data_IF_816758048585
#
_entry.id   IF_816758048585
#
_cell.length_a   1.000
_cell.length_b   1.000
_cell.length_c   1.000
_cell.angle_alpha   90.00
_cell.angle_beta   90.00
_cell.angle_gamma   90.00
#
_symmetry.space_group_name_H-M   'P 1'
#
loop_
_entity.id
_entity.type
_entity.pdbx_description
1 polymer ?
#
# COMPACT_ATOMS: atom_id res chain seq x y z
N UNK A 1 1.47 18.44 46.56
CA UNK A 1 2.02 18.66 45.57
C UNK A 1 1.30 18.60 44.26
N UNK A 2 1.13 19.07 43.20
CA UNK A 2 0.27 19.39 41.82
C UNK A 2 1.17 18.05 41.51
N UNK A 3 0.41 17.46 40.76
CA UNK A 3 0.67 16.06 39.84
C UNK A 3 1.64 16.98 38.57
N UNK A 4 2.56 16.53 37.63
CA UNK A 4 3.01 17.05 36.40
C UNK A 4 2.09 16.39 35.50
N UNK A 5 1.81 17.15 34.07
CA UNK A 5 1.80 16.59 32.57
C UNK A 5 2.18 16.97 31.38
N UNK A 6 2.29 16.04 30.52
CA UNK A 6 3.27 16.65 30.04
C UNK A 6 1.88 16.50 28.62
N UNK A 7 1.62 17.44 27.50
CA UNK A 7 0.56 17.89 26.85
C UNK A 7 1.27 17.95 25.01
N UNK A 8 0.32 17.87 24.17
CA UNK A 8 1.38 18.16 23.06
C UNK A 8 1.10 19.48 22.37
N UNK A 9 2.16 20.00 21.45
CA UNK A 9 1.80 21.40 21.23
C UNK A 9 0.98 22.07 20.30
N UNK A 10 0.01 21.23 19.29
CA UNK A 10 -0.94 21.61 19.20
C UNK A 10 -2.33 22.05 19.82
N UNK A 11 -2.56 20.95 21.30
CA UNK A 11 -2.93 21.21 22.55
C UNK A 11 -2.84 22.50 23.39
N UNK A 12 -1.35 22.84 23.91
CA UNK A 12 -1.22 23.76 24.31
C UNK A 12 -1.22 24.78 23.72
N UNK A 13 -1.12 24.83 22.25
CA UNK A 13 -1.40 26.56 21.02
C UNK A 13 -3.10 26.51 21.39
N UNK A 14 -4.15 25.63 21.13
CA UNK A 14 -5.11 25.67 21.80
C UNK A 14 -5.95 25.94 22.46
N UNK A 15 -5.29 25.73 23.67
CA UNK A 15 -5.13 26.02 25.02
C UNK A 15 -4.60 27.40 25.31
N UNK A 16 -3.82 28.56 24.91
CA UNK A 16 -2.77 29.46 24.50
C UNK A 16 -1.97 29.37 25.87
N UNK A 17 -0.96 27.77 25.85
CA UNK A 17 -0.73 28.00 27.61
C UNK A 17 1.32 27.31 27.01
N UNK A 18 2.03 27.51 27.70
CA UNK A 18 3.41 27.44 27.97
C UNK A 18 3.34 26.56 29.05
N UNK A 19 4.71 25.80 29.10
CA UNK A 19 5.38 25.20 30.48
C UNK A 19 5.30 25.38 31.43
N UNK A 20 4.80 25.29 32.58
CA UNK A 20 4.75 25.71 33.67
C UNK A 20 3.58 26.28 33.93
N UNK A 21 2.05 26.48 33.19
CA UNK A 21 0.90 26.78 33.32
C UNK A 21 0.22 25.48 34.16
N UNK A 22 -0.74 25.77 34.84
CA UNK A 22 -1.69 24.77 35.52
C UNK A 22 -2.91 24.70 34.40
N UNK A 23 -3.24 23.14 34.26
CA UNK A 23 -4.61 23.12 33.51
C UNK A 23 -5.29 22.15 34.98
N UNK A 24 -6.83 22.49 34.72
CA UNK A 24 -7.62 21.17 35.06
C UNK A 24 -8.33 20.43 34.20
N UNK A 25 -8.11 18.95 34.41
CA UNK A 25 -8.60 17.98 33.66
C UNK A 25 -9.92 17.75 34.42
N UNK A 26 -10.98 17.74 33.23
CA UNK A 26 -12.02 16.95 33.95
C UNK A 26 -12.61 15.86 33.29
N UNK A 27 -12.87 14.87 34.06
CA UNK A 27 -13.85 13.95 33.93
C UNK A 27 -14.83 13.04 33.89
N UNK A 28 -15.38 12.67 33.11
CA UNK A 28 -16.99 12.36 32.58
C UNK A 28 -17.34 11.27 33.97
N UNK A 29 -16.77 11.00 34.18
CA UNK A 29 -17.36 10.13 35.68
C UNK A 29 -17.10 10.95 37.11
N UNK A 30 -18.47 11.24 37.04
CA UNK A 30 -19.36 11.82 38.12
C UNK A 30 -19.37 10.52 39.31
N UNK A 31 -19.45 11.26 40.38
CA UNK A 31 -19.85 10.46 41.43
C UNK A 31 -21.24 11.37 42.08
N UNK A 32 -22.31 10.02 42.05
CA UNK A 32 -23.26 10.58 42.85
C UNK A 32 -23.33 11.42 44.42
N UNK A 33 -23.02 12.74 44.55
CA UNK A 33 -23.81 13.21 45.97
C UNK A 33 -25.42 13.67 46.16
N UNK A 34 -25.75 13.66 47.21
CA UNK A 34 -26.59 14.03 47.62
C UNK A 34 -27.62 15.20 47.25
N UNK A 35 -26.69 16.06 46.36
CA UNK A 35 -26.52 17.37 45.74
C UNK A 35 -26.59 17.48 44.24
N UNK A 36 -26.28 16.34 43.89
CA UNK A 36 -26.26 15.82 42.15
C UNK A 36 -25.10 15.24 41.76
N UNK A 37 -25.13 15.25 40.41
CA UNK A 37 -23.73 14.55 39.94
C UNK A 37 -22.93 15.81 40.02
N UNK A 38 -21.68 15.84 40.21
CA UNK A 38 -20.46 16.60 40.40
C UNK A 38 -19.71 16.16 39.43
N UNK A 39 -19.10 16.45 38.43
CA UNK A 39 -18.11 16.33 37.70
C UNK A 39 -16.67 16.38 38.84
N UNK A 40 -15.69 15.01 38.47
CA UNK A 40 -14.21 15.13 39.24
C UNK A 40 -13.18 15.71 38.57
N UNK A 41 -12.91 16.79 38.94
CA UNK A 41 -11.91 17.47 37.95
C UNK A 41 -10.32 17.67 38.91
N UNK A 42 -9.19 17.61 38.31
CA UNK A 42 -7.76 17.46 38.75
C UNK A 42 -6.96 18.74 38.44
N UNK A 43 -6.48 19.57 39.06
CA UNK A 43 -5.47 20.48 38.93
C UNK A 43 -3.86 19.61 38.33
N UNK A 44 -3.20 19.86 37.23
CA UNK A 44 -2.16 19.45 37.06
C UNK A 44 -0.82 20.42 36.78
N UNK A 45 -0.01 20.70 36.78
CA UNK A 45 1.04 21.72 36.34
C UNK A 45 2.20 20.86 35.38
N UNK A 46 1.75 21.61 34.06
CA UNK A 46 2.29 21.14 32.45
C UNK A 46 3.78 21.20 33.07
N UNK A 47 4.65 20.27 32.76
CA UNK A 47 5.96 19.80 33.25
C UNK A 47 6.63 20.02 31.56
N UNK A 48 5.80 19.85 30.83
CA UNK A 48 6.66 20.27 28.58
C UNK A 48 5.29 19.93 28.22
N UNK A 49 5.97 20.26 27.05
CA UNK A 49 5.05 19.82 25.21
C UNK A 49 6.17 19.19 24.36
N UNK A 50 5.19 18.05 24.20
CA UNK A 50 6.02 17.33 23.21
C UNK A 50 5.50 17.45 21.58
N UNK A 51 6.12 17.38 20.60
CA UNK A 51 6.08 17.63 19.11
C UNK A 51 6.03 15.98 18.52
N UNK A 52 4.73 15.25 18.22
CA UNK A 52 4.90 14.32 17.67
C UNK A 52 4.88 14.48 15.76
N UNK A 53 5.12 15.33 15.33
CA UNK A 53 4.47 15.67 14.05
C UNK A 53 3.10 15.26 13.67
N UNK A 54 2.66 14.00 14.78
CA UNK A 54 1.11 14.47 14.07
C UNK A 54 0.15 15.03 14.90
N UNK A 55 -0.97 15.68 14.38
CA UNK A 55 -1.45 16.59 14.70
C UNK A 55 -2.72 16.53 15.70
N UNK A 56 -3.24 15.21 15.49
CA UNK A 56 -4.07 14.33 16.24
C UNK A 56 -3.70 13.89 17.35
N UNK A 57 -2.30 13.63 17.25
CA UNK A 57 -2.08 13.03 18.56
C UNK A 57 -1.58 14.22 19.32
N UNK A 58 -0.99 15.68 18.96
CA UNK A 58 -0.85 16.27 19.74
C UNK A 58 -1.95 17.22 20.12
N UNK A 59 -3.30 16.93 19.26
CA UNK A 59 -4.32 17.37 19.70
C UNK A 59 -4.65 16.57 21.22
N UNK A 60 -5.08 15.58 20.77
CA UNK A 60 -6.10 14.79 21.51
C UNK A 60 -5.43 13.90 22.75
N UNK A 61 -4.20 13.75 22.79
CA UNK A 61 -3.49 12.94 23.87
C UNK A 61 -2.13 13.83 24.79
N UNK A 62 -2.18 13.43 26.08
CA UNK A 62 -1.62 13.88 27.46
C UNK A 62 -0.81 12.50 27.95
N UNK A 63 0.33 12.86 28.58
CA UNK A 63 0.92 12.23 29.57
C UNK A 63 0.88 12.34 31.00
N UNK A 64 0.55 11.42 32.17
CA UNK A 64 1.16 11.42 33.41
C UNK A 64 1.34 10.40 33.86
N UNK A 65 1.44 10.87 35.08
CA UNK A 65 2.04 9.59 36.25
C UNK A 65 0.90 8.60 36.22
N UNK A 66 0.98 7.15 36.01
CA UNK A 66 -0.05 6.10 36.28
C UNK A 66 -0.92 6.17 37.84
N UNK A 67 -0.42 6.84 38.56
CA UNK A 67 -0.82 6.91 40.13
C UNK A 67 -1.36 8.52 39.85
N UNK A 68 -1.01 9.35 39.42
CA UNK A 68 -1.83 10.57 39.33
C UNK A 68 -3.15 10.41 38.41
N UNK A 69 -2.95 9.68 37.69
CA UNK A 69 -4.67 8.76 36.36
C UNK A 69 -5.33 8.06 37.21
N UNK A 70 -4.44 7.08 37.88
CA UNK A 70 -5.78 6.03 38.87
C UNK A 70 -6.28 6.70 40.18
N UNK A 71 -5.47 8.05 40.37
CA UNK A 71 -6.14 8.61 41.54
C UNK A 71 -7.48 9.40 40.63
N UNK A 72 -7.41 10.48 39.89
CA UNK A 72 -8.18 11.04 39.05
C UNK A 72 -9.25 9.97 38.99
N UNK A 73 -8.91 8.82 37.66
CA UNK A 73 -10.01 7.85 37.81
C UNK A 73 -10.68 7.37 38.78
N UNK A 74 -10.15 7.38 40.08
CA UNK A 74 -10.67 6.34 40.66
C UNK A 74 -10.31 4.99 40.92
N UNK A 75 -9.34 4.30 39.87
CA UNK A 75 -9.13 3.08 40.05
C UNK A 75 -8.11 2.16 40.63
N UNK A 76 -7.89 2.80 42.19
CA UNK A 76 -7.14 2.27 42.60
C UNK A 76 -6.51 1.03 42.27
N UNK A 77 -5.18 0.80 42.68
CA UNK A 77 -4.24 -0.31 42.36
C UNK A 77 -4.80 -0.77 40.92
N UNK A 78 -5.64 -0.91 40.41
CA UNK A 78 -5.88 -0.94 38.51
C UNK A 78 -5.28 -0.37 37.55
N UNK A 79 -5.16 -1.10 36.52
CA UNK A 79 -4.82 -0.54 34.97
C UNK A 79 -5.61 -1.08 34.19
N UNK A 80 -5.53 -0.06 33.18
CA UNK A 80 -6.07 -0.35 31.97
C UNK A 80 -6.03 -1.75 30.89
N UNK A 81 -4.81 -1.79 30.89
CA UNK A 81 -4.12 -2.51 30.17
C UNK A 81 -2.31 -2.54 30.20
N UNK A 82 -1.61 -3.36 29.26
CA UNK A 82 -0.11 -3.14 29.10
C UNK A 82 -0.11 -2.88 27.46
N UNK A 83 1.21 -2.46 26.91
CA UNK A 83 1.22 -1.48 26.48
C UNK A 83 2.41 -2.62 26.02
N UNK A 84 3.05 -3.12 25.05
CA UNK A 84 4.08 -3.73 24.34
C UNK A 84 4.68 -3.58 23.12
N UNK A 85 5.70 -3.26 23.58
CA UNK A 85 6.75 -2.50 22.32
C UNK A 85 7.39 -3.27 21.15
N UNK A 86 7.37 -3.65 20.11
CA UNK A 86 7.80 -4.48 19.03
C UNK A 86 8.78 -3.79 18.46
N UNK A 87 10.05 -3.87 18.04
CA UNK A 87 11.18 -3.32 17.36
C UNK A 87 10.78 -3.60 16.11
N UNK A 88 10.54 -4.66 15.41
CA UNK A 88 10.02 -4.97 13.72
C UNK A 88 8.48 -4.62 13.66
N UNK A 89 8.40 -3.67 13.28
CA UNK A 89 6.81 -3.70 13.10
C UNK A 89 6.01 -4.77 12.42
N UNK A 90 7.17 -5.44 11.22
CA UNK A 90 6.41 -6.53 10.27
C UNK A 90 6.57 -7.94 11.02
N UNK A 91 6.68 -7.86 12.06
CA UNK A 91 6.09 -9.26 13.10
C UNK A 91 5.00 -8.81 14.34
N UNK A 92 4.81 -7.74 14.03
CA UNK A 92 3.46 -7.60 15.49
C UNK A 92 2.21 -8.06 14.84
N UNK A 93 1.87 -8.58 13.81
CA UNK A 93 0.77 -10.10 14.04
C UNK A 93 1.37 -11.31 14.33
N UNK A 94 2.43 -11.59 13.69
CA UNK A 94 2.85 -12.38 14.38
C UNK A 94 3.34 -12.54 16.25
N UNK A 95 3.29 -11.66 16.37
CA UNK A 95 3.55 -11.56 18.17
C UNK A 95 2.45 -11.60 18.43
N UNK A 96 1.34 -10.59 18.00
CA UNK A 96 -0.09 -10.56 18.57
C UNK A 96 -0.58 -11.60 18.47
N UNK A 97 -0.87 -13.00 17.57
CA UNK A 97 -1.21 -14.13 17.29
C UNK A 97 -1.07 -14.67 18.41
N UNK A 98 0.82 -14.54 18.67
CA UNK A 98 1.33 -15.76 19.74
C UNK A 98 0.88 -15.37 21.26
N UNK A 99 1.10 -13.52 21.62
CA UNK A 99 -0.04 -13.21 22.47
C UNK A 99 -0.94 -13.41 22.51
N UNK A 100 -2.10 -13.37 21.78
CA UNK A 100 -3.66 -13.51 21.96
C UNK A 100 -3.62 -15.30 22.43
N UNK A 101 -2.86 -16.29 21.80
CA UNK A 101 -3.07 -17.68 21.82
C UNK A 101 -2.64 -17.95 23.36
N UNK A 102 -1.42 -17.18 23.71
CA UNK A 102 -1.01 -17.63 25.28
C UNK A 102 -2.41 -16.86 26.23
N UNK A 103 -2.51 -15.98 25.88
CA UNK A 103 -3.55 -15.09 26.82
C UNK A 103 -5.13 -15.64 26.35
N UNK A 104 -5.40 -16.31 25.55
CA UNK A 104 -6.71 -16.92 25.30
C UNK A 104 -7.54 -17.63 26.40
N UNK A 105 -6.70 -18.47 27.30
CA UNK A 105 -7.28 -18.58 28.83
C UNK A 105 -7.88 -18.04 29.72
N UNK A 106 -7.46 -16.32 29.67
CA UNK A 106 -7.68 -15.61 30.36
C UNK A 106 -8.82 -14.53 29.46
N UNK A 107 -10.36 -15.03 29.56
CA UNK A 107 -11.18 -14.23 28.97
C UNK A 107 -11.60 -12.90 28.95
N UNK A 108 -10.84 -12.39 30.14
CA UNK A 108 -10.69 -10.85 29.88
C UNK A 108 -9.72 -10.04 29.70
N UNK A 109 -8.75 -10.63 28.95
CA UNK A 109 -7.27 -10.19 28.17
C UNK A 109 -8.08 -9.91 26.39
N UNK A 110 -8.33 -8.24 25.97
CA UNK A 110 -8.10 -8.13 24.54
C UNK A 110 -7.02 -7.95 24.18
N UNK A 111 -6.23 -9.01 23.14
CA UNK A 111 -5.15 -8.28 22.64
C UNK A 111 -5.72 -7.59 21.34
N UNK A 112 -4.92 -6.51 21.03
CA UNK A 112 -5.20 -5.21 20.04
C UNK A 112 -3.88 -4.85 19.45
N UNK A 113 -3.79 -5.15 18.21
CA UNK A 113 -2.30 -4.83 17.75
C UNK A 113 -2.77 -3.64 16.73
N UNK A 114 -1.64 -2.81 16.68
CA UNK A 114 -1.71 -1.37 16.11
C UNK A 114 -2.57 -1.37 14.88
N UNK A 115 -2.48 -2.59 14.10
CA UNK A 115 -3.10 -2.23 12.51
C UNK A 115 -4.73 -2.45 13.03
N UNK A 116 -5.22 -3.00 13.81
CA UNK A 116 -6.51 -3.45 14.55
C UNK A 116 -7.04 -2.05 14.93
N UNK A 117 -6.12 -1.50 15.89
CA UNK A 117 -6.36 -0.22 16.46
C UNK A 117 -6.32 1.10 15.33
N UNK A 118 -5.88 1.01 14.37
CA UNK A 118 -5.96 1.80 13.19
C UNK A 118 -6.56 1.53 12.08
N UNK A 119 -7.56 0.23 12.42
CA UNK A 119 -8.46 -0.05 11.13
C UNK A 119 -8.76 0.39 9.80
N UNK A 120 -9.48 1.42 9.95
CA UNK A 120 -10.07 2.54 8.67
C UNK A 120 -8.61 2.57 8.32
N UNK A 121 -7.85 3.14 8.41
CA UNK A 121 -6.46 3.67 7.84
C UNK A 121 -5.80 2.13 7.01
N UNK A 122 -6.10 1.06 7.75
CA UNK A 122 -5.52 -0.06 6.69
C UNK A 122 -6.56 -0.62 5.97
N UNK A 123 -7.72 -0.35 5.99
CA UNK A 123 -8.88 -0.73 5.11
C UNK A 123 -8.81 0.32 3.54
N UNK A 124 -8.39 1.27 3.87
CA UNK A 124 -8.60 2.25 3.28
C UNK A 124 -6.80 2.28 2.16
N UNK A 125 -5.85 1.93 2.83
CA UNK A 125 -4.61 1.44 2.18
C UNK A 125 -5.03 0.05 1.21
N UNK A 126 -5.61 -0.88 1.82
CA UNK A 126 -5.77 -1.92 1.23
C UNK A 126 -6.76 -1.92 -0.12
N UNK A 127 -7.87 -1.14 0.48
CA UNK A 127 -9.01 -0.52 -0.83
C UNK A 127 -7.97 0.01 -2.20
N UNK A 128 -7.41 0.80 -1.65
CA UNK A 128 -6.08 1.72 -2.40
C UNK A 128 -5.57 0.62 -3.51
N UNK A 129 -5.00 -0.64 -2.79
CA UNK A 129 -3.93 -1.07 -3.28
C UNK A 129 -4.75 -2.05 -4.37
N UNK A 130 -6.10 -2.28 -3.77
CA UNK A 130 -7.21 -3.49 -5.21
C UNK A 130 -7.38 -2.66 -6.31
N UNK A 131 -7.46 -0.88 -6.34
CA UNK A 131 -7.78 -0.27 -7.16
C UNK A 131 -6.58 -0.26 -7.97
N UNK A 132 -5.59 0.04 -7.90
CA UNK A 132 -4.15 -0.35 -8.54
C UNK A 132 -3.77 -1.57 -9.29
N UNK A 133 -4.18 -2.35 -8.41
CA UNK A 133 -4.17 -3.73 -9.15
C UNK A 133 -5.06 -4.30 -10.50
N UNK A 134 -6.34 -3.56 -9.90
CA UNK A 134 -7.39 -3.30 -11.40
C UNK A 134 -6.89 -2.90 -12.44
N UNK A 135 -6.53 -1.45 -12.14
CA UNK A 135 -5.67 -0.71 -13.22
C UNK A 135 -5.01 -0.86 -13.72
N UNK A 136 -3.87 -1.95 -13.10
CA UNK A 136 -2.87 -2.36 -13.82
C UNK A 136 -3.11 -4.13 -14.27
N UNK A 137 -3.86 -4.25 -14.32
CA UNK A 137 -4.63 -5.96 -15.28
C UNK A 137 -5.26 -4.80 -16.40
N UNK A 138 -6.31 -3.73 -16.30
CA UNK A 138 -6.67 -3.18 -17.45
C UNK A 138 -5.83 -2.44 -18.59
N UNK A 139 -4.69 -2.29 -18.17
CA UNK A 139 -3.47 -1.58 -18.80
C UNK A 139 -2.42 -2.91 -19.49
N UNK A 140 -2.76 -3.86 -18.79
CA UNK A 140 -2.04 -5.33 -19.56
C UNK A 140 -2.91 -5.76 -20.71
N UNK A 141 -4.71 -5.61 -20.52
CA UNK A 141 -5.28 -6.23 -21.23
C UNK A 141 -5.33 -5.19 -22.25
N UNK A 142 -4.84 -4.06 -22.71
CA UNK A 142 -5.07 -3.06 -23.60
C UNK A 142 -3.84 -3.08 -24.29
N UNK A 143 -3.02 -3.02 -24.05
CA UNK A 143 -1.11 -3.14 -23.99
C UNK A 143 -1.59 -4.55 -24.99
N UNK A 144 -2.03 -5.82 -24.66
CA UNK A 144 -2.21 -7.03 -25.03
C UNK A 144 -2.72 -7.58 -26.32
N UNK A 145 -4.05 -6.55 -25.91
CA UNK A 145 -4.76 -6.12 -27.34
C UNK A 145 -3.98 -5.37 -28.50
N UNK A 146 -3.14 -4.22 -28.24
CA UNK A 146 -2.11 -3.82 -28.99
C UNK A 146 -1.39 -4.81 -30.30
N UNK A 147 -0.81 -5.12 -29.24
CA UNK A 147 0.20 -6.38 -29.90
C UNK A 147 -0.74 -7.24 -30.80
N UNK A 148 -1.88 -8.08 -30.11
CA UNK A 148 -2.63 -8.78 -31.10
C UNK A 148 -2.75 -7.81 -32.30
N UNK A 149 -3.59 -6.69 -32.32
CA UNK A 149 -3.97 -5.87 -33.74
C UNK A 149 -2.36 -5.90 -34.90
N UNK A 150 -1.35 -5.54 -33.94
CA UNK A 150 -0.21 -5.02 -34.98
C UNK A 150 0.28 -6.41 -35.55
N UNK A 151 0.33 -7.53 -34.54
CA UNK A 151 0.75 -9.08 -35.20
C UNK A 151 -0.90 -9.20 -36.46
N UNK A 152 -1.58 -8.98 -36.66
CA UNK A 152 -2.83 -9.66 -37.22
C UNK A 152 -2.55 -8.48 -38.48
N UNK A 153 -2.59 -7.58 -38.26
CA UNK A 153 -2.10 -6.38 -38.88
C UNK A 153 -1.15 -6.78 -40.14
N UNK A 154 0.53 -7.45 -39.38
CA UNK A 154 1.47 -7.58 -40.33
C UNK A 154 1.11 -8.79 -40.96
N UNK A 155 0.76 -9.86 -40.14
CA UNK A 155 0.45 -10.87 -41.10
C UNK A 155 -0.69 -10.72 -42.26
N UNK A 156 -1.43 -9.75 -42.43
CA UNK A 156 -2.02 -9.22 -43.17
C UNK A 156 -1.21 -8.73 -44.37
N UNK A 157 -0.15 -8.05 -44.24
CA UNK A 157 0.59 -6.91 -45.09
C UNK A 157 1.41 -7.83 -45.74
N UNK A 158 1.60 -9.08 -44.76
CA UNK A 158 2.83 -10.28 -45.17
C UNK A 158 2.33 -10.92 -45.84
N UNK A 159 0.75 -11.67 -46.15
CA UNK A 159 0.28 -12.51 -46.92
C UNK A 159 0.84 -12.95 -48.31
N UNK A 160 1.47 -12.23 -49.21
CA UNK A 160 2.12 -12.37 -50.29
C UNK A 160 3.77 -13.20 -49.87
N UNK A 161 4.15 -12.67 -48.79
CA UNK A 161 5.65 -13.36 -48.94
C UNK A 161 5.35 -14.53 -47.73
N UNK A 162 4.23 -14.90 -47.07
CA UNK A 162 3.97 -16.06 -46.47
C UNK A 162 3.37 -16.98 -47.81
N UNK A 163 2.53 -16.85 -48.69
CA UNK A 163 2.34 -17.78 -49.91
C UNK A 163 3.53 -18.07 -50.30
N UNK A 164 4.30 -17.08 -51.03
CA UNK A 164 5.68 -17.57 -51.89
C UNK A 164 6.44 -18.79 -50.59
N UNK A 165 6.94 -18.52 -49.73
CA UNK A 165 7.28 -19.48 -48.51
C UNK A 165 6.71 -20.48 -48.14
N UNK A 166 5.55 -20.78 -48.49
CA UNK A 166 4.51 -22.03 -48.53
C UNK A 166 4.49 -22.66 -49.97
N UNK A 167 4.25 -22.06 -51.07
CA UNK A 167 4.89 -22.79 -51.90
C UNK A 167 6.30 -23.18 -52.34
N UNK A 168 7.13 -22.72 -51.72
CA UNK A 168 8.76 -23.27 -51.78
C UNK A 168 9.13 -23.78 -51.02
N UNK A 169 8.24 -24.90 -49.91
CA UNK A 169 7.76 -25.81 -48.86
C UNK A 169 8.02 -25.42 -47.72
N UNK A 170 7.90 -24.52 -47.25
CA UNK A 170 7.78 -24.10 -45.79
C UNK A 170 5.97 -24.66 -45.27
N UNK A 171 6.54 -25.27 -44.09
CA UNK A 171 5.31 -25.84 -43.17
C UNK A 171 4.58 -24.70 -42.51
N UNK A 172 3.22 -24.85 -41.94
CA UNK A 172 2.46 -24.12 -40.58
C UNK A 172 3.15 -23.81 -39.92
N UNK A 173 4.15 -24.71 -39.15
CA UNK A 173 4.35 -25.00 -37.68
C UNK A 173 5.79 -23.52 -38.21
N UNK A 174 6.41 -23.82 -39.56
CA UNK A 174 7.53 -23.13 -40.06
C UNK A 174 6.86 -21.28 -39.59
N UNK A 175 5.97 -21.18 -40.27
CA UNK A 175 5.65 -19.58 -39.97
C UNK A 175 4.93 -19.28 -38.68
N UNK A 176 4.24 -20.21 -38.01
CA UNK A 176 3.73 -19.75 -36.62
C UNK A 176 5.44 -20.14 -36.03
N UNK A 177 6.38 -20.53 -35.83
CA UNK A 177 7.75 -20.53 -35.22
C UNK A 177 8.29 -18.95 -35.50
N UNK A 178 7.95 -18.25 -36.81
CA UNK A 178 8.43 -17.07 -37.31
C UNK A 178 7.48 -16.05 -36.24
N UNK A 179 6.37 -16.06 -36.32
CA UNK A 179 5.67 -15.02 -35.73
C UNK A 179 5.91 -15.26 -33.91
N UNK A 180 6.10 -16.25 -33.47
CA UNK A 180 6.01 -16.50 -32.23
C UNK A 180 7.27 -15.68 -31.86
N UNK A 181 8.07 -16.15 -32.02
CA UNK A 181 9.40 -15.64 -32.47
C UNK A 181 9.30 -13.86 -32.59
N UNK A 182 8.98 -13.32 -33.38
CA UNK A 182 8.89 -11.93 -33.49
C UNK A 182 7.88 -11.39 -32.16
N UNK A 183 6.92 -12.23 -31.54
CA UNK A 183 6.10 -11.85 -30.37
C UNK A 183 7.32 -11.32 -28.67
N UNK A 184 7.92 -12.74 -29.21
CA UNK A 184 8.98 -12.42 -27.94
C UNK A 184 10.04 -11.39 -27.97
N UNK A 185 10.88 -11.48 -29.08
CA UNK A 185 11.30 -10.15 -29.69
C UNK A 185 10.89 -8.65 -28.92
N UNK A 186 9.08 -8.02 -29.81
CA UNK A 186 8.52 -7.56 -29.58
C UNK A 186 8.09 -7.13 -27.67
N UNK A 187 7.97 -8.31 -26.85
CA UNK A 187 7.71 -8.43 -25.54
C UNK A 187 9.26 -8.25 -24.66
N UNK A 188 10.29 -8.87 -25.25
CA UNK A 188 11.55 -8.60 -24.43
C UNK A 188 12.22 -6.93 -24.71
N UNK A 189 11.51 -6.39 -25.71
CA UNK A 189 12.26 -5.02 -25.51
C UNK A 189 11.62 -4.04 -25.07
N UNK A 190 9.98 -4.19 -25.34
CA UNK A 190 9.37 -3.47 -24.63
C UNK A 190 9.36 -3.73 -22.81
N UNK A 191 9.32 -5.32 -22.34
CA UNK A 191 9.59 -5.29 -21.25
C UNK A 191 11.07 -4.76 -20.43
N UNK A 192 12.33 -4.14 -21.30
CA UNK A 192 13.56 -3.91 -21.16
C UNK A 192 13.21 -2.29 -21.16
N UNK A 193 12.77 -2.03 -21.97
CA UNK A 193 12.47 -0.26 -22.06
C UNK A 193 11.11 -0.41 -20.87
N UNK A 194 10.05 -0.85 -21.04
CA UNK A 194 9.42 -0.50 -19.63
C UNK A 194 10.10 -0.20 -18.25
N UNK A 195 10.80 -1.73 -18.14
CA UNK A 195 11.60 -1.91 -16.51
C UNK A 195 12.48 -0.63 -16.41
N UNK A 196 13.41 -0.51 -17.83
CA UNK A 196 14.66 0.60 -17.26
C UNK A 196 13.70 2.01 -17.49
N UNK A 197 12.73 2.61 -17.77
CA UNK A 197 11.71 3.58 -17.90
C UNK A 197 11.29 3.66 -16.37
N UNK A 198 11.00 2.60 -15.75
CA UNK A 198 10.06 2.52 -14.74
C UNK A 198 10.91 2.70 -13.46
N UNK A 199 12.28 2.13 -13.82
CA UNK A 199 13.29 2.04 -12.71
C UNK A 199 14.01 3.85 -12.57
N UNK A 200 14.61 4.45 -13.99
CA UNK A 200 15.07 5.49 -13.86
C UNK A 200 13.67 6.63 -13.00
N UNK A 201 12.23 6.35 -13.31
CA UNK A 201 10.90 7.19 -12.96
C UNK A 201 11.19 7.23 -11.66
N UNK A 202 11.25 5.72 -10.77
CA UNK A 202 11.72 5.28 -9.38
C UNK A 202 13.04 6.18 -8.74
N UNK A 203 13.83 6.49 -9.57
CA UNK A 203 14.69 6.99 -9.02
C UNK A 203 14.67 8.19 -9.11
N UNK A 204 13.84 8.94 -9.84
CA UNK A 204 13.54 10.36 -10.26
C UNK A 204 12.87 10.80 -8.66
N UNK A 205 11.60 9.78 -8.73
CA UNK A 205 11.05 10.12 -7.80
C UNK A 205 11.45 10.16 -6.32
N UNK A 206 12.40 9.22 -5.86
CA UNK A 206 13.01 8.90 -4.44
C UNK A 206 14.15 10.36 -4.17
N UNK A 207 14.77 10.80 -5.64
CA UNK A 207 15.97 12.18 -5.60
C UNK A 207 14.94 13.35 -5.07
N UNK A 208 14.31 13.26 -5.83
CA UNK A 208 13.14 14.72 -5.81
C UNK A 208 12.06 14.87 -5.18
N UNK A 209 11.66 13.51 -4.16
CA UNK A 209 10.49 13.83 -3.64
C UNK A 209 9.32 13.78 -3.92
N UNK A 210 8.06 13.34 -3.35
CA UNK A 210 6.66 13.75 -3.84
C UNK A 210 6.27 14.45 -2.63
N UNK A 211 5.62 15.51 -2.27
CA UNK A 211 5.75 16.57 -1.10
C UNK A 211 4.15 15.74 -0.73
N UNK A 212 3.88 15.44 0.51
CA UNK A 212 3.00 15.18 1.40
C UNK A 212 2.21 15.92 2.29
N UNK A 213 1.17 16.31 2.25
CA UNK A 213 0.30 16.93 3.56
C UNK A 213 1.03 16.29 4.93
N UNK A 214 1.72 16.76 5.64
CA UNK A 214 1.83 16.32 6.60
C UNK A 214 1.53 16.65 8.22
N UNK A 215 -0.07 17.15 7.76
CA UNK A 215 -0.73 16.94 8.83
C UNK A 215 -1.73 15.52 8.80
N UNK A 216 -1.81 14.79 7.78
CA UNK A 216 -2.23 13.33 7.32
C UNK A 216 -1.05 12.74 7.26
N UNK A 217 -0.12 12.00 6.78
CA UNK A 217 1.18 11.68 6.81
C UNK A 217 2.28 12.13 8.08
N UNK A 218 2.67 11.57 8.67
CA UNK A 218 4.11 11.70 9.34
C UNK A 218 5.42 11.98 8.36
N UNK A 219 5.59 11.56 7.57
CA UNK A 219 6.59 11.58 6.65
C UNK A 219 6.71 12.78 5.65
N UNK A 220 7.48 13.80 5.40
CA UNK A 220 7.56 14.86 4.55
C UNK A 220 7.63 14.33 3.00
N UNK A 221 7.60 13.28 2.68
CA UNK A 221 8.13 13.04 1.15
C UNK A 221 7.42 11.49 1.17
N UNK A 222 6.83 10.93 0.05
CA UNK A 222 6.43 9.48 -0.52
C UNK A 222 7.62 8.75 -0.23
N UNK A 223 8.27 7.70 0.82
CA UNK A 223 9.31 7.13 0.99
C UNK A 223 9.05 6.02 -0.16
N UNK A 224 9.98 5.72 -1.36
CA UNK A 224 10.35 4.80 -2.23
C UNK A 224 11.29 4.09 -2.50
N UNK A 225 10.88 2.83 -2.06
CA UNK A 225 11.26 1.48 -1.88
C UNK A 225 11.31 0.66 -2.99
N UNK A 226 12.72 0.57 -3.84
CA UNK A 226 12.79 -0.04 -5.27
C UNK A 226 13.17 -1.58 -4.55
N UNK A 227 12.12 -2.36 -4.57
CA UNK A 227 12.15 -3.57 -4.76
C UNK A 227 12.68 -4.26 -6.23
N UNK A 228 13.55 -5.11 -6.64
CA UNK A 228 13.49 -5.96 -7.92
C UNK A 228 12.97 -7.24 -7.90
N UNK A 229 12.59 -7.79 -6.96
CA UNK A 229 11.10 -8.48 -6.94
C UNK A 229 10.44 -7.93 -7.99
N UNK A 230 9.80 -6.85 -7.40
CA UNK A 230 8.83 -6.56 -8.30
C UNK A 230 9.04 -6.02 -9.80
N UNK A 231 10.04 -5.35 -10.02
CA UNK A 231 10.67 -5.59 -11.41
C UNK A 231 10.58 -6.63 -12.40
N UNK A 232 11.25 -8.20 -11.55
CA UNK A 232 11.68 -9.19 -11.77
C UNK A 232 9.63 -10.02 -12.19
N UNK A 233 9.22 -9.96 -11.33
CA UNK A 233 8.01 -10.17 -11.74
C UNK A 233 7.27 -9.71 -12.88
N UNK A 234 7.04 -8.21 -12.92
CA UNK A 234 6.34 -7.78 -14.01
C UNK A 234 7.27 -7.90 -15.28
N UNK A 235 7.98 -8.19 -15.18
CA UNK A 235 8.90 -9.01 -16.26
C UNK A 235 8.53 -10.30 -16.59
N UNK A 236 8.39 -10.78 -15.74
CA UNK A 236 7.63 -12.79 -16.04
C UNK A 236 6.88 -12.09 -16.44
N UNK A 237 5.63 -11.83 -16.03
CA UNK A 237 4.06 -11.15 -16.35
C UNK A 237 4.06 -10.53 -17.59
N UNK A 238 4.60 -9.81 -18.02
CA UNK A 238 4.77 -8.81 -19.72
C UNK A 238 5.11 -10.20 -20.48
N UNK A 239 6.18 -10.79 -20.22
CA UNK A 239 6.60 -11.96 -21.09
C UNK A 239 5.62 -12.92 -21.75
N UNK A 240 4.63 -13.27 -20.36
CA UNK A 240 4.23 -14.26 -20.28
C UNK A 240 2.90 -13.80 -21.27
N UNK A 241 2.37 -12.77 -21.16
CA UNK A 241 1.30 -12.01 -21.18
C UNK A 241 1.17 -12.02 -23.17
N UNK A 242 2.50 -11.61 -23.67
CA UNK A 242 3.13 -11.13 -24.68
C UNK A 242 3.06 -12.72 -25.35
N UNK A 243 3.85 -13.63 -25.00
CA UNK A 243 3.83 -14.58 -25.37
C UNK A 243 2.59 -14.87 -25.83
N UNK A 244 1.20 -15.35 -24.96
CA UNK A 244 -0.18 -15.84 -25.00
C UNK A 244 -0.74 -14.59 -26.00
N UNK A 245 -0.95 -13.81 -26.31
CA UNK A 245 -1.00 -12.73 -27.23
C UNK A 245 -0.74 -13.02 -28.68
N UNK A 246 0.54 -13.50 -28.72
CA UNK A 246 1.11 -14.54 -29.94
C UNK A 246 0.64 -15.65 -30.43
N UNK A 247 -0.32 -16.67 -29.27
CA UNK A 247 -0.77 -17.60 -29.78
C UNK A 247 -1.66 -17.47 -31.67
N UNK A 248 -2.70 -16.19 -31.13
CA UNK A 248 -3.91 -16.36 -32.12
C UNK A 248 -3.40 -16.22 -33.18
N UNK A 249 -2.73 -14.93 -33.25
CA UNK A 249 -2.33 -14.22 -34.76
C UNK A 249 -1.38 -14.95 -35.55
N UNK A 250 -0.83 -16.12 -34.78
CA UNK A 250 0.62 -17.21 -35.68
C UNK A 250 -0.20 -18.12 -36.32
N UNK A 251 -1.88 -18.68 -35.33
CA UNK A 251 -2.32 -19.31 -35.63
C UNK A 251 -3.11 -18.92 -37.69
N UNK A 252 -3.73 -17.73 -37.20
CA UNK A 252 -4.05 -17.22 -38.07
C UNK A 252 -3.50 -17.08 -39.30
N UNK A 253 -2.24 -16.51 -39.48
CA UNK A 253 -1.69 -16.15 -40.48
C UNK A 253 -0.80 -18.07 -41.11
N UNK A 254 -0.98 -19.04 -40.27
CA UNK A 254 -0.97 -20.29 -40.72
C UNK A 254 -1.98 -20.98 -41.68
N UNK A 255 -2.89 -20.36 -41.51
CA UNK A 255 -4.28 -21.28 -41.69
C UNK A 255 -4.31 -20.13 -43.32
N UNK A 256 -3.70 -19.98 -43.78
CA UNK A 256 -3.84 -18.53 -45.45
C UNK A 256 -3.71 -20.19 -46.56
N UNK A 257 -4.20 -20.42 -47.35
CA UNK A 257 -4.04 -20.82 -48.23
C UNK A 257 -3.51 -20.04 -49.59
N UNK A 258 -2.05 -21.03 -49.98
CA UNK A 258 -1.18 -20.49 -51.14
C UNK A 258 -2.01 -20.08 -52.26
N UNK A 259 -2.63 -21.27 -52.52
CA UNK A 259 -3.35 -20.82 -54.10
C UNK A 259 -4.68 -19.99 -53.80
N UNK A 260 -5.31 -19.11 -53.10
CA UNK A 260 -6.10 -18.28 -53.01
C UNK A 260 -5.19 -16.84 -53.33
N UNK A 261 -4.30 -16.82 -52.13
CA UNK A 261 -3.81 -15.74 -51.93
C UNK A 261 -3.02 -15.07 -53.62
N UNK A 262 -2.68 -16.31 -54.62
CA UNK A 262 -2.00 -15.54 -55.81
C UNK A 262 -2.70 -15.63 -56.95
N UNK A 263 -4.08 -16.10 -56.37
CA UNK A 263 -5.47 -16.02 -57.57
C UNK A 263 -6.17 -15.00 -57.54
N UNK A 264 -5.95 -14.02 -56.91
CA UNK A 264 -6.52 -12.62 -57.03
C UNK A 264 -5.89 -11.52 -57.94
N UNK A 265 -4.46 -12.12 -58.46
CA UNK A 265 -4.22 -11.14 -59.61
C UNK A 265 -4.46 -12.35 -60.84
#
# INVERSE_FOLDING_TARGET
VRPYIIIGRALAASLGIKEGATISIITPQSFASPLGIIPRFKRFDVAGIYKSKLWDYESNIAFTSLSSLQKLLNIKGQISGYRVSVVKPLLVKDIAGKIREKLAKYSFFRVTDWSEANKPLFDALGLEKRVYFIVLVLLIVLASFSVISTLVMLVMEKRKDIAVLRTIGASKKDIIKIFKRMGIILGFLGTVLGCTLGYFGCLALKIWGFPLDTRIFPVPTVPVDIELTNFFLVAVVSLVVCYLSTIYPSKRASSLPPAEVLRFE
#
